data_IF_762674942906
#
_entry.id   IF_762674942906
#
_cell.length_a   1.000
_cell.length_b   1.000
_cell.length_c   1.000
_cell.angle_alpha   90.00
_cell.angle_beta   90.00
_cell.angle_gamma   90.00
#
_symmetry.space_group_name_H-M   'P 1'
#
loop_
_entity.id
_entity.type
_entity.pdbx_description
1 polymer ?
#
# COMPACT_ATOMS: atom_id res chain seq x y z
N UNK A 1 -18.39 -16.71 2.02
CA UNK A 1 -17.62 -16.22 2.98
C UNK A 1 -17.24 -15.10 1.70
N UNK A 2 -17.02 -14.00 2.03
CA UNK A 2 -16.43 -12.70 1.64
C UNK A 2 -14.79 -12.27 1.53
N UNK A 3 -14.05 -12.14 0.52
CA UNK A 3 -12.60 -12.11 0.62
C UNK A 3 -12.30 -10.34 0.81
N UNK A 4 -11.65 -9.85 1.71
CA UNK A 4 -10.76 -8.56 1.79
C UNK A 4 -10.10 -8.61 1.68
N UNK A 5 -8.84 -7.91 0.75
CA UNK A 5 -7.33 -7.66 0.32
C UNK A 5 -7.63 -6.41 1.47
N UNK A 6 -7.03 -6.81 2.63
CA UNK A 6 -6.22 -5.10 2.91
C UNK A 6 -4.97 -4.62 3.13
N UNK A 7 -4.76 -3.24 2.23
CA UNK A 7 -3.60 -3.60 1.69
C UNK A 7 -3.14 -2.44 3.02
N UNK A 8 -1.79 -2.29 3.43
CA UNK A 8 -1.39 -1.48 4.11
C UNK A 8 0.18 -0.90 3.67
N UNK A 9 1.19 -0.36 4.48
CA UNK A 9 2.46 0.02 4.10
C UNK A 9 3.28 0.38 5.76
N UNK A 10 4.47 -0.19 5.99
CA UNK A 10 5.21 -0.35 6.77
C UNK A 10 5.97 0.78 6.87
N UNK A 11 6.14 1.88 6.43
CA UNK A 11 6.93 2.93 6.30
C UNK A 11 6.72 3.70 7.11
N UNK A 12 5.64 3.97 8.19
CA UNK A 12 5.24 4.08 9.72
C UNK A 12 4.46 3.80 10.58
N UNK A 13 3.95 3.73 11.53
CA UNK A 13 3.66 2.45 12.45
C UNK A 13 1.46 3.09 12.63
N UNK A 14 1.37 4.18 11.82
CA UNK A 14 -0.18 4.39 12.01
C UNK A 14 -0.97 3.77 10.70
N UNK A 15 -0.28 3.76 9.72
CA UNK A 15 -1.42 2.99 8.53
C UNK A 15 -0.94 1.30 9.15
N UNK A 16 -0.43 0.76 9.98
CA UNK A 16 0.27 -0.77 10.47
C UNK A 16 -1.21 -0.48 11.41
N UNK A 17 -1.03 0.19 12.41
CA UNK A 17 -2.52 0.14 13.51
C UNK A 17 -3.69 0.14 13.12
N UNK A 18 -4.06 0.94 12.12
CA UNK A 18 -5.45 0.99 11.29
C UNK A 18 -5.83 -0.49 10.45
N UNK A 19 -4.91 -0.56 9.92
CA UNK A 19 -4.64 -2.09 9.48
C UNK A 19 -5.32 -3.46 10.46
N UNK A 20 -4.23 -3.34 11.35
CA UNK A 20 -4.42 -4.64 12.38
C UNK A 20 -5.59 -4.46 13.20
N UNK A 21 -6.29 -3.11 13.11
CA UNK A 21 -7.70 -2.64 14.47
C UNK A 21 -8.86 -3.25 13.16
N UNK A 22 -8.62 -3.06 11.71
CA UNK A 22 -9.81 -3.02 10.73
C UNK A 22 -9.53 -4.91 10.79
N UNK A 23 -8.48 -5.57 10.76
CA UNK A 23 -8.66 -7.19 10.41
C UNK A 23 -8.93 -7.47 11.73
N UNK A 24 -8.65 -7.51 13.09
CA UNK A 24 -8.99 -7.61 14.34
C UNK A 24 -10.85 -7.52 14.65
N UNK A 25 -11.17 -6.03 14.11
CA UNK A 25 -12.40 -6.17 13.66
C UNK A 25 -13.15 -7.04 13.35
N UNK A 26 -12.70 -7.21 12.23
CA UNK A 26 -13.60 -8.19 11.00
C UNK A 26 -13.17 -9.59 11.78
N UNK A 27 -12.45 -10.12 12.22
CA UNK A 27 -12.55 -11.09 12.86
C UNK A 27 -12.89 -11.98 14.34
N UNK A 28 -13.39 -10.31 14.54
CA UNK A 28 -13.64 -10.66 16.04
C UNK A 28 -15.36 -10.96 16.00
N UNK A 29 -16.21 -9.64 15.11
CA UNK A 29 -17.26 -9.63 14.83
C UNK A 29 -17.75 -10.56 12.91
N UNK A 30 -17.04 -10.91 12.69
CA UNK A 30 -17.44 -11.64 11.30
C UNK A 30 -16.85 -12.58 10.58
N UNK A 31 -15.96 -13.46 11.53
CA UNK A 31 -15.09 -14.29 10.52
C UNK A 31 -16.02 -15.40 10.42
N UNK A 32 -17.17 -15.87 10.45
CA UNK A 32 -17.82 -16.65 9.65
C UNK A 32 -18.26 -16.10 8.94
N UNK A 33 -18.30 -14.94 8.30
CA UNK A 33 -18.76 -14.57 6.92
C UNK A 33 -17.69 -13.40 6.42
N UNK A 34 -16.25 -13.13 6.68
CA UNK A 34 -15.31 -12.90 6.10
C UNK A 34 -13.95 -13.30 6.42
N UNK A 35 -13.29 -12.77 5.16
CA UNK A 35 -11.75 -13.21 5.54
C UNK A 35 -11.07 -12.28 5.09
N UNK A 36 -9.95 -11.74 5.66
CA UNK A 36 -9.46 -10.60 5.92
C UNK A 36 -8.21 -11.19 5.29
N UNK A 37 -7.49 -10.73 4.11
CA UNK A 37 -6.00 -10.77 3.94
C UNK A 37 -5.29 -9.93 3.77
N UNK A 38 -4.37 -9.48 5.13
CA UNK A 38 -3.45 -7.80 4.85
C UNK A 38 -1.91 -8.51 4.14
N UNK A 39 -1.84 -7.11 3.44
CA UNK A 39 -0.53 -7.83 2.84
C UNK A 39 -0.32 -6.00 2.75
N UNK A 40 1.09 -5.86 3.36
CA UNK A 40 2.15 -4.83 3.25
C UNK A 40 2.73 -4.84 1.58
N UNK A 41 1.90 -4.40 0.93
CA UNK A 41 1.99 -4.13 -0.46
C UNK A 41 3.56 -3.83 -1.20
N UNK A 42 4.79 -2.66 -0.54
CA UNK A 42 5.93 -2.68 -0.64
C UNK A 42 6.26 -3.34 -0.27
N UNK A 43 6.50 -3.84 0.98
CA UNK A 43 7.40 -4.26 1.81
C UNK A 43 6.95 -6.10 0.51
N UNK A 44 6.60 -7.02 0.37
CA UNK A 44 5.61 -7.97 -0.45
C UNK A 44 6.47 -7.71 -1.73
N UNK A 45 6.45 -6.62 -2.10
CA UNK A 45 6.94 -6.42 -3.71
C UNK A 45 8.50 -6.27 -4.03
N UNK A 46 8.63 -5.73 -2.90
CA UNK A 46 10.51 -5.53 -3.21
C UNK A 46 10.73 -5.84 -1.69
N UNK A 47 10.99 -7.27 -1.19
CA UNK A 47 11.26 -7.43 0.62
C UNK A 47 13.08 -6.61 0.77
N UNK A 48 14.27 -6.70 -0.06
CA UNK A 48 15.30 -6.27 -0.12
C UNK A 48 15.34 -4.67 -0.06
N UNK A 49 14.42 -4.11 -1.04
CA UNK A 49 14.36 -2.39 -1.40
C UNK A 49 13.80 -1.99 -0.37
N UNK A 50 12.44 -2.49 0.03
CA UNK A 50 11.50 -1.63 0.61
C UNK A 50 12.21 -1.24 2.34
N UNK A 51 12.87 -2.19 3.07
CA UNK A 51 13.26 -1.91 4.02
C UNK A 51 14.30 -0.75 3.45
N UNK A 52 15.32 -0.25 2.88
CA UNK A 52 16.46 0.65 2.49
C UNK A 52 15.38 1.82 2.48
N UNK A 53 14.81 1.61 1.59
CA UNK A 53 13.61 2.79 1.38
C UNK A 53 13.42 3.29 2.79
N UNK A 54 12.43 2.76 3.18
CA UNK A 54 11.83 2.76 4.59
C UNK A 54 12.56 3.72 5.43
N UNK A 55 14.15 3.11 5.95
CA UNK A 55 15.07 3.60 5.98
C UNK A 55 15.15 5.55 5.95
N UNK A 56 15.73 5.05 4.53
CA UNK A 56 15.83 6.76 4.07
C UNK A 56 14.64 7.61 3.86
N UNK A 57 13.53 7.08 4.17
CA UNK A 57 12.08 7.81 3.78
C UNK A 57 12.63 8.28 5.84
N UNK A 58 12.77 7.37 6.69
CA UNK A 58 12.44 7.59 8.69
C UNK A 58 13.68 8.59 8.65
N UNK A 59 14.41 8.76 8.06
CA UNK A 59 15.68 9.47 8.67
C UNK A 59 15.46 10.93 8.05
N UNK A 60 14.98 10.76 6.50
CA UNK A 60 15.02 12.56 5.81
C UNK A 60 14.06 13.33 6.80
N UNK A 61 13.19 12.31 7.69
CA UNK A 61 12.16 13.57 8.86
C UNK A 61 13.04 13.77 9.61
N UNK A 62 13.85 12.89 10.32
CA UNK A 62 14.51 13.60 11.52
C UNK A 62 15.64 14.40 11.14
N UNK A 63 16.22 14.17 9.90
CA UNK A 63 17.26 15.01 9.56
C UNK A 63 17.68 15.98 8.49
N UNK A 64 16.59 15.76 7.57
CA UNK A 64 16.07 16.31 6.36
C UNK A 64 14.99 17.24 6.21
N UNK A 65 14.81 18.34 6.91
CA UNK A 65 13.39 18.64 6.70
C UNK A 65 12.83 19.86 5.81
N UNK A 66 14.23 20.26 5.48
CA UNK A 66 13.77 21.12 4.08
C UNK A 66 13.99 20.45 3.01
N UNK A 67 14.43 19.29 2.73
CA UNK A 67 14.85 18.28 1.53
C UNK A 67 13.11 18.06 1.39
N UNK A 68 12.63 17.25 2.60
CA UNK A 68 11.22 16.51 2.50
C UNK A 68 10.47 18.01 2.51
N UNK A 69 10.38 19.12 2.46
CA UNK A 69 9.74 20.05 1.63
C UNK A 69 9.78 20.62 0.92
N UNK A 70 11.05 20.38 -0.12
CA UNK A 70 11.43 20.69 -1.15
C UNK A 70 11.08 19.63 -2.31
N UNK A 71 11.15 18.27 -1.98
CA UNK A 71 10.44 17.05 -3.09
C UNK A 71 8.64 16.76 -2.42
N UNK A 72 8.64 17.59 -1.50
CA UNK A 72 6.86 18.14 -1.66
C UNK A 72 6.38 18.60 -2.40
N UNK A 73 7.01 19.81 -2.56
CA UNK A 73 6.53 20.83 -3.51
C UNK A 73 6.75 20.38 -4.95
N UNK A 74 7.93 20.15 -4.71
CA UNK A 74 8.74 19.80 -6.27
C UNK A 74 7.69 18.75 -6.92
N UNK A 75 6.97 18.01 -6.58
CA UNK A 75 6.60 16.87 -6.62
C UNK A 75 5.02 17.07 -6.96
N UNK A 76 4.30 18.65 -6.82
CA UNK A 76 3.32 18.79 -7.14
C UNK A 76 3.64 19.27 -8.57
N UNK A 77 4.46 19.38 -9.29
CA UNK A 77 4.73 20.08 -10.88
C UNK A 77 5.05 18.95 -11.78
N UNK A 78 5.24 17.87 -11.20
CA UNK A 78 5.74 16.02 -11.75
C UNK A 78 4.83 15.41 -12.18
N UNK A 79 4.07 15.68 -13.42
CA UNK A 79 2.83 14.66 -13.50
C UNK A 79 2.69 13.24 -13.89
N UNK A 80 4.37 12.95 -13.71
CA UNK A 80 4.52 11.09 -13.91
C UNK A 80 5.87 10.66 -13.18
N UNK A 81 5.03 10.52 -11.68
CA UNK A 81 5.94 9.38 -10.96
C UNK A 81 5.34 8.20 -11.42
N UNK A 82 5.72 7.97 -12.68
CA UNK A 82 5.45 6.84 -13.14
C UNK A 82 6.18 5.95 -13.13
N UNK A 83 7.48 5.66 -12.30
CA UNK A 83 8.39 4.31 -11.88
C UNK A 83 7.29 4.08 -10.67
N UNK A 84 7.05 4.77 -9.87
CA UNK A 84 6.51 4.42 -8.41
C UNK A 84 4.91 3.85 -8.46
N UNK A 85 4.47 4.46 -9.47
CA UNK A 85 3.40 3.66 -9.86
C UNK A 85 3.67 2.31 -10.28
N UNK A 86 4.45 2.26 -10.96
CA UNK A 86 4.38 0.82 -11.08
C UNK A 86 5.59 -0.20 -10.23
N UNK A 87 5.87 0.31 -9.00
CA UNK A 87 6.79 -0.08 -8.13
C UNK A 87 6.23 -1.45 -7.91
N UNK A 88 4.99 -1.40 -7.20
CA UNK A 88 4.27 -2.58 -6.67
C UNK A 88 3.24 -3.59 -7.06
N UNK A 89 2.62 -2.92 -8.65
CA UNK A 89 2.06 -3.37 -9.68
C UNK A 89 1.84 -4.52 -9.89
N UNK A 90 3.15 -5.26 -10.21
CA UNK A 90 2.90 -6.90 -10.84
C UNK A 90 2.58 -7.74 -9.55
N UNK A 91 3.05 -6.98 -7.99
CA UNK A 91 3.06 -8.01 -7.23
C UNK A 91 1.28 -7.97 -6.67
N UNK A 92 0.71 -6.52 -6.85
CA UNK A 92 -0.75 -6.19 -6.52
C UNK A 92 -1.61 -6.79 -7.70
N UNK A 93 -1.37 -7.19 -9.06
CA UNK A 93 -2.01 -7.37 -9.75
C UNK A 93 -1.77 -9.04 -9.84
N UNK A 94 -1.03 -9.82 -9.06
CA UNK A 94 -1.08 -11.40 -9.07
C UNK A 94 -1.76 -11.41 -7.74
N UNK A 95 -1.32 -10.64 -6.88
CA UNK A 95 -2.30 -10.82 -5.45
C UNK A 95 -3.84 -11.11 -5.57
N UNK A 96 -4.19 -9.79 -6.38
CA UNK A 96 -5.84 -10.41 -7.28
C UNK A 96 -6.59 -11.11 -7.53
N UNK A 97 -5.48 -11.44 -8.67
CA UNK A 97 -5.59 -12.36 -8.73
C UNK A 97 -5.50 -13.92 -8.16
N UNK A 98 -4.63 -14.30 -7.48
CA UNK A 98 -4.68 -15.29 -6.43
C UNK A 98 -5.67 -15.14 -5.74
N UNK A 99 -5.79 -14.06 -4.78
CA UNK A 99 -6.85 -13.95 -4.14
C UNK A 99 -8.47 -14.32 -4.39
N UNK A 100 -8.54 -12.93 -5.58
CA UNK A 100 -9.80 -12.75 -6.36
C UNK A 100 -10.72 -11.99 -4.92
N UNK A 101 -10.13 -10.86 -4.49
CA UNK A 101 -11.24 -9.57 -3.33
C UNK A 101 -12.67 -9.80 -3.85
N UNK A 102 -13.45 -9.85 -3.10
CA UNK A 102 -14.75 -8.92 -3.40
C UNK A 102 -14.50 -7.73 -2.99
N UNK A 103 -13.54 -7.15 -2.39
CA UNK A 103 -13.67 -5.88 -1.87
C UNK A 103 -11.77 -5.72 -1.62
N UNK A 104 -11.39 -4.31 -1.72
CA UNK A 104 -10.07 -3.64 -1.37
C UNK A 104 -10.05 -2.51 -0.96
N UNK A 105 -9.26 -2.89 0.20
CA UNK A 105 -9.24 -1.59 1.02
C UNK A 105 -7.87 -1.45 1.32
N UNK A 106 -7.68 0.25 1.10
CA UNK A 106 -6.02 0.65 1.18
C UNK A 106 -5.97 1.51 2.63
N UNK A 107 -5.06 1.06 3.47
CA UNK A 107 -4.87 2.01 4.31
C UNK A 107 -3.56 3.16 4.38
N UNK A 108 -2.88 2.60 3.34
CA UNK A 108 -1.38 3.37 2.95
C UNK A 108 -1.75 3.90 1.62
N UNK A 109 -0.84 5.12 1.39
CA UNK A 109 -1.57 5.75 0.34
C UNK A 109 -0.57 4.84 -1.00
N UNK A 110 -1.11 4.55 -2.07
CA UNK A 110 -0.54 4.03 -2.79
C UNK A 110 -1.06 3.88 -4.71
N UNK A 111 -0.13 4.75 -5.26
CA UNK A 111 -0.63 4.83 -6.92
C UNK A 111 -1.06 3.44 -7.95
N UNK A 112 -0.55 2.30 -7.30
CA UNK A 112 -0.47 1.31 -8.00
C UNK A 112 -2.12 0.88 -8.12
N UNK A 113 -2.69 0.96 -7.17
CA UNK A 113 -3.95 1.10 -7.23
C UNK A 113 -5.24 1.47 -8.76
N UNK A 114 -4.72 2.49 -9.26
CA UNK A 114 -4.84 2.98 -10.09
C UNK A 114 -4.65 2.53 -11.21
N UNK A 115 -3.86 1.66 -11.31
CA UNK A 115 -3.67 1.10 -12.46
C UNK A 115 -4.12 -0.40 -12.48
N UNK A 116 -5.09 -0.98 -11.32
CA UNK A 116 -6.18 -2.09 -11.71
C UNK A 116 -7.27 -1.59 -12.01
N UNK A 117 -7.61 -0.02 -12.21
CA UNK A 117 -9.37 0.29 -12.88
C UNK A 117 -9.16 0.43 -14.17
N UNK A 118 -7.81 0.71 -14.52
CA UNK A 118 -7.65 0.98 -16.48
C UNK A 118 -7.53 -0.14 -17.04
N UNK A 119 -8.32 -1.49 -16.85
CA UNK A 119 -8.25 -2.77 -17.26
C UNK A 119 -10.01 -3.19 -17.59
N UNK A 120 -10.42 -2.20 -17.65
CA UNK A 120 -12.46 -2.39 -17.67
C UNK A 120 -13.02 -1.49 -18.99
N UNK A 121 -11.58 -1.12 -19.79
CA UNK A 121 -12.02 -0.42 -21.01
C UNK A 121 -10.87 -0.44 -22.19
N UNK A 122 -10.41 -1.87 -22.32
CA UNK A 122 -9.52 -1.74 -23.64
C UNK A 122 -10.31 -3.38 -23.92
#
# INVERSE_FOLDING_TARGET
>A
MKRILLITGSFGNGHLQVSKNISETFEKYYSNRVTVIESDLFLQAHPNLTPVLKKLYLYSFSYFRDIYGYLYYAGSNQSDISIYRYFSYDYLKRLVKEIEPDIIVSTFPTPALSLLKNKKYQ
#
